data_IF_052787812525
#
_entry.id   IF_052787812525
#
_cell.length_a   1.000
_cell.length_b   1.000
_cell.length_c   1.000
_cell.angle_alpha   90.00
_cell.angle_beta   90.00
_cell.angle_gamma   90.00
#
_symmetry.space_group_name_H-M   'P 1'
#
loop_
_entity.id
_entity.type
_entity.pdbx_description
1 polymer ?
#
# COMPACT_ATOMS: atom_id res chain seq x y z
N UNK A 1 25.24 -7.70 18.38
CA UNK A 1 25.14 -7.11 17.03
C UNK A 1 24.85 -5.78 17.14
N UNK A 2 25.66 -4.95 15.67
CA UNK A 2 25.35 -3.60 15.86
C UNK A 2 24.54 -3.69 14.57
N UNK A 3 23.21 -2.55 15.12
CA UNK A 3 22.39 -2.55 13.94
C UNK A 3 23.02 -1.95 12.61
N UNK A 4 22.31 -2.84 11.64
CA UNK A 4 22.60 -2.64 10.44
C UNK A 4 22.72 -1.17 9.80
N UNK A 5 23.41 -0.53 8.96
CA UNK A 5 23.45 1.17 8.85
C UNK A 5 22.65 1.32 8.24
N UNK A 6 21.32 2.54 8.95
CA UNK A 6 20.54 3.08 8.18
C UNK A 6 20.98 3.66 6.81
N UNK A 7 20.03 3.24 6.05
CA UNK A 7 20.15 3.56 4.49
C UNK A 7 20.19 5.14 4.29
N UNK A 8 20.55 6.05 4.45
CA UNK A 8 20.40 7.25 3.86
C UNK A 8 19.87 7.47 2.72
N UNK A 9 20.02 6.92 1.50
CA UNK A 9 19.09 6.78 0.27
C UNK A 9 17.70 6.16 0.69
N UNK A 10 17.63 5.13 0.92
CA UNK A 10 15.80 5.00 1.22
C UNK A 10 15.24 5.62 1.90
N UNK A 11 15.89 6.00 2.89
CA UNK A 11 14.61 7.14 3.81
C UNK A 11 14.49 8.69 2.84
N UNK A 12 15.53 9.12 2.16
CA UNK A 12 15.47 10.24 1.02
C UNK A 12 14.05 9.70 -0.05
N UNK A 13 14.44 8.53 -0.49
CA UNK A 13 13.79 7.67 -1.49
C UNK A 13 12.15 7.85 -0.98
N UNK A 14 12.01 7.29 0.40
CA UNK A 14 10.63 7.14 0.64
C UNK A 14 10.05 8.93 0.95
N UNK A 15 11.05 9.61 1.53
CA UNK A 15 10.59 11.25 1.93
C UNK A 15 10.14 11.53 0.67
N UNK A 16 11.06 11.55 -0.06
CA UNK A 16 10.48 12.19 -1.50
C UNK A 16 9.57 11.45 -2.21
N UNK A 17 8.87 10.04 -2.16
CA UNK A 17 7.55 9.64 -2.52
C UNK A 17 6.95 10.23 -1.98
N UNK A 18 6.75 10.33 -0.37
CA UNK A 18 5.69 10.82 0.15
C UNK A 18 5.41 12.62 0.30
N UNK A 19 6.11 13.15 -0.26
CA UNK A 19 6.19 14.51 -0.54
C UNK A 19 5.41 14.59 -1.73
N UNK A 20 6.31 13.70 -3.00
CA UNK A 20 5.37 13.69 -3.92
C UNK A 20 3.28 13.45 -3.69
N UNK A 21 3.26 12.16 -2.97
CA UNK A 21 2.01 11.95 -2.71
C UNK A 21 1.02 12.92 -2.08
N UNK A 22 1.72 13.50 -1.16
CA UNK A 22 0.95 15.24 -0.59
C UNK A 22 0.50 16.07 -1.88
N UNK A 23 1.50 16.03 -2.72
CA UNK A 23 1.20 17.48 -3.39
C UNK A 23 0.84 16.91 -4.85
N UNK A 24 0.31 15.92 -5.22
CA UNK A 24 -0.42 15.57 -6.02
C UNK A 24 -1.86 15.21 -5.78
N UNK A 25 -2.35 14.91 -4.69
CA UNK A 25 -3.70 14.06 -4.10
C UNK A 25 -3.76 15.59 -3.36
N UNK A 26 -3.29 16.49 -3.37
CA UNK A 26 -3.96 17.52 -3.09
C UNK A 26 -3.61 19.07 -3.61
N UNK A 27 -3.92 19.50 -4.57
CA UNK A 27 -3.57 19.96 -5.89
C UNK A 27 -4.01 21.49 -5.44
N UNK A 28 -5.08 21.99 -4.19
CA UNK A 28 -5.80 23.04 -3.93
C UNK A 28 -6.97 22.73 -4.35
N UNK A 29 -7.24 23.10 -5.45
CA UNK A 29 -8.10 23.04 -7.00
C UNK A 29 -8.06 22.30 -7.98
N UNK A 30 -8.61 20.97 -8.39
CA UNK A 30 -8.73 20.29 -9.33
C UNK A 30 -8.74 21.16 -10.52
N UNK A 31 -9.27 22.31 -10.92
CA UNK A 31 -9.73 23.40 -11.79
C UNK A 31 -8.29 24.10 -12.37
N UNK A 32 -7.16 24.44 -11.27
CA UNK A 32 -5.85 24.85 -11.66
C UNK A 32 -4.99 23.96 -11.36
N UNK A 33 -5.42 22.49 -11.70
CA UNK A 33 -4.32 21.10 -11.72
C UNK A 33 -3.43 21.38 -13.12
N UNK A 34 -1.47 21.98 -12.31
CA UNK A 34 -0.62 21.61 -13.32
C UNK A 34 -0.78 20.88 -14.17
N UNK A 35 -0.63 20.48 -15.34
CA UNK A 35 -1.23 19.55 -16.31
C UNK A 35 -0.51 18.23 -16.32
N UNK A 36 1.21 18.60 -15.81
CA UNK A 36 2.81 17.67 -15.96
C UNK A 36 1.94 16.59 -14.31
N UNK A 37 1.35 17.08 -13.59
CA UNK A 37 0.44 16.45 -12.17
C UNK A 37 -0.70 15.66 -12.26
N UNK A 38 -1.28 16.29 -13.27
CA UNK A 38 -2.52 14.84 -13.73
C UNK A 38 -1.92 13.65 -13.59
N UNK A 39 -3.18 13.17 -13.25
CA UNK A 39 -3.65 11.58 -13.07
C UNK A 39 -3.93 11.60 -14.42
N UNK A 40 -3.60 10.13 -15.22
CA UNK A 40 -4.91 9.50 -16.09
C UNK A 40 -6.01 9.17 -15.55
N UNK A 41 -6.97 9.43 -16.65
CA UNK A 41 -8.62 9.30 -16.31
C UNK A 41 -8.80 8.01 -15.36
N UNK A 42 -8.39 6.93 -16.33
CA UNK A 42 -8.17 5.27 -15.88
C UNK A 42 -7.25 4.77 -16.75
N UNK A 43 -7.13 4.48 -17.88
CA UNK A 43 -6.31 3.92 -18.56
C UNK A 43 -5.44 4.78 -18.77
N UNK A 44 -3.84 4.44 -18.78
CA UNK A 44 -2.66 5.35 -19.02
C UNK A 44 -1.93 5.12 -18.25
N UNK A 45 -0.28 6.05 -17.88
CA UNK A 45 0.24 5.63 -16.89
C UNK A 45 1.14 7.41 -17.17
N UNK A 46 0.56 8.16 -16.21
CA UNK A 46 1.42 9.56 -15.85
C UNK A 46 2.28 9.38 -15.01
N UNK A 47 3.52 10.60 -14.94
CA UNK A 47 4.50 10.51 -13.77
C UNK A 47 4.18 10.21 -12.60
N UNK A 48 2.30 11.13 -12.14
CA UNK A 48 2.39 11.42 -10.66
C UNK A 48 1.32 9.94 -10.53
N UNK A 49 1.37 9.24 -11.56
CA UNK A 49 0.97 7.50 -11.65
C UNK A 49 1.57 6.22 -11.00
N UNK A 50 2.84 6.76 -11.27
CA UNK A 50 3.88 6.27 -10.76
C UNK A 50 4.38 6.12 -9.00
N UNK A 51 4.37 7.18 -8.63
CA UNK A 51 4.29 7.80 -6.92
C UNK A 51 4.02 6.57 -6.11
N UNK A 52 2.75 6.32 -6.36
CA UNK A 52 2.39 4.59 -5.38
C UNK A 52 3.49 3.25 -5.47
N UNK A 53 3.50 3.14 -7.05
CA UNK A 53 4.22 1.96 -7.14
C UNK A 53 5.66 1.85 -6.76
N UNK A 54 6.34 3.13 -6.86
CA UNK A 54 7.90 3.53 -6.27
C UNK A 54 7.55 2.97 -5.08
N UNK A 55 7.16 4.25 -3.77
CA UNK A 55 6.68 4.09 -2.55
C UNK A 55 6.31 2.24 -2.22
N UNK A 56 5.75 1.49 -2.65
CA UNK A 56 5.68 -0.04 -2.32
C UNK A 56 7.45 -0.59 -3.11
N UNK A 57 7.85 0.12 -3.76
CA UNK A 57 8.80 -0.90 -3.94
C UNK A 57 10.10 -0.41 -3.08
N UNK A 58 9.92 0.87 -2.42
CA UNK A 58 10.54 1.11 -1.10
C UNK A 58 10.37 0.76 -0.02
N UNK A 59 9.17 0.46 0.36
CA UNK A 59 8.70 -0.40 1.01
C UNK A 59 9.23 -1.77 0.87
N UNK A 60 8.90 -2.71 -0.34
CA UNK A 60 9.73 -4.03 -0.65
C UNK A 60 11.42 -4.09 -0.27
N UNK A 61 12.11 -3.02 -0.60
CA UNK A 61 13.40 -2.80 -0.42
C UNK A 61 13.67 -2.79 0.58
N UNK A 62 12.91 -2.36 1.81
CA UNK A 62 13.19 -2.30 3.00
C UNK A 62 13.58 -3.53 3.74
N UNK A 63 12.50 -4.65 3.35
CA UNK A 63 12.44 -6.09 3.58
C UNK A 63 13.72 -6.69 3.65
N UNK A 64 14.92 -6.46 2.31
CA UNK A 64 15.66 -7.17 2.16
C UNK A 64 17.02 -6.76 2.82
N UNK A 65 16.99 -5.25 3.58
CA UNK A 65 17.63 -5.18 4.70
C UNK A 65 17.40 -5.67 5.98
N UNK A 66 15.90 -6.26 6.41
CA UNK A 66 15.40 -7.34 7.46
C UNK A 66 15.36 -8.77 7.71
N UNK A 67 15.39 -9.10 6.38
CA UNK A 67 15.22 -10.52 6.48
C UNK A 67 16.73 -11.41 6.62
N UNK A 68 17.81 -10.69 6.51
CA UNK A 68 19.33 -11.13 6.71
C UNK A 68 19.09 -11.55 8.19
N UNK A 69 18.23 -10.81 9.57
CA UNK A 69 18.00 -11.14 10.70
C UNK A 69 17.07 -12.05 11.07
N UNK A 70 15.98 -12.35 9.95
CA UNK A 70 14.61 -13.07 9.96
C UNK A 70 15.09 -14.51 9.86
N UNK A 71 16.10 -15.00 8.41
CA UNK A 71 16.34 -16.22 8.07
C UNK A 71 16.99 -17.00 9.39
N UNK A 72 18.05 -16.60 10.56
CA UNK A 72 18.27 -17.77 11.42
C UNK A 72 17.74 -17.33 12.57
N UNK A 73 16.37 -16.74 12.66
CA UNK A 73 15.65 -16.89 13.71
C UNK A 73 14.79 -17.56 14.07
N UNK A 74 14.07 -18.23 15.25
CA UNK A 74 13.03 -19.13 14.98
C UNK A 74 12.07 -18.88 14.71
N UNK A 75 10.75 -19.94 13.88
CA UNK A 75 9.49 -19.05 13.99
C UNK A 75 8.45 -18.45 14.30
N UNK A 76 8.74 -18.78 15.94
CA UNK A 76 7.71 -17.61 16.81
C UNK A 76 8.14 -16.23 16.58
N UNK A 77 9.45 -15.96 16.48
CA UNK A 77 10.55 -14.75 16.84
C UNK A 77 10.16 -14.19 15.41
N UNK A 78 10.43 -14.52 14.64
CA UNK A 78 9.97 -13.76 12.86
C UNK A 78 8.19 -13.54 12.93
N UNK A 79 7.62 -14.78 13.40
CA UNK A 79 6.19 -14.43 13.29
C UNK A 79 5.66 -13.01 14.19
N UNK A 80 6.43 -12.71 15.10
CA UNK A 80 6.12 -11.90 16.43
C UNK A 80 6.72 -10.24 16.17
N UNK A 81 7.94 -10.62 15.42
CA UNK A 81 8.56 -9.15 14.84
C UNK A 81 7.78 -8.77 13.56
N UNK A 82 7.15 -9.61 12.32
CA UNK A 82 6.50 -9.20 11.65
C UNK A 82 5.27 -9.15 12.08
N UNK A 83 4.50 -9.53 12.86
CA UNK A 83 3.25 -9.18 13.48
C UNK A 83 3.35 -8.00 14.55
N UNK A 84 3.92 -7.30 14.81
CA UNK A 84 4.46 -5.97 15.24
C UNK A 84 4.37 -4.89 14.33
N UNK A 85 5.35 -5.41 13.44
CA UNK A 85 5.08 -4.41 12.49
C UNK A 85 4.11 -4.28 11.30
N UNK A 86 2.98 -5.57 11.11
CA UNK A 86 1.28 -4.97 10.66
C UNK A 86 0.64 -4.38 11.20
N UNK A 87 0.91 -4.64 12.49
CA UNK A 87 0.10 -4.17 13.56
C UNK A 87 0.39 -2.72 14.09
N UNK A 88 1.52 -2.47 13.83
CA UNK A 88 1.71 -0.65 14.36
C UNK A 88 1.08 0.04 13.01
N UNK A 89 1.59 -0.40 12.19
CA UNK A 89 1.17 0.37 10.86
C UNK A 89 0.14 0.29 10.20
N UNK A 90 -0.62 -1.01 10.98
CA UNK A 90 -2.43 -0.87 10.70
C UNK A 90 -2.64 -0.22 11.49
N UNK A 91 -2.56 0.00 13.00
CA UNK A 91 -2.96 0.70 13.68
C UNK A 91 -2.43 2.38 13.27
N UNK A 92 -1.34 2.82 12.93
CA UNK A 92 -1.19 4.10 12.24
C UNK A 92 -2.19 4.49 11.09
N UNK A 93 -2.49 3.30 10.46
CA UNK A 93 -3.65 3.83 9.53
C UNK A 93 -4.86 3.94 9.72
N UNK A 94 -5.48 3.04 10.73
CA UNK A 94 -6.69 3.51 11.51
C UNK A 94 -6.86 4.73 12.00
N UNK A 95 -5.73 5.45 13.24
CA UNK A 95 -6.07 6.52 13.76
C UNK A 95 -5.79 7.52 12.56
N UNK A 96 -4.61 7.52 11.64
CA UNK A 96 -4.44 8.26 10.63
C UNK A 96 -6.30 8.76 9.60
N UNK A 97 -6.97 7.56 9.49
CA UNK A 97 -8.05 7.51 8.66
C UNK A 97 -9.52 7.98 9.75
N UNK A 98 -9.06 7.57 11.25
CA UNK A 98 -10.29 8.30 12.25
C UNK A 98 -9.60 10.21 12.38
N UNK A 99 -8.65 10.68 12.03
CA UNK A 99 -8.67 11.71 11.85
C UNK A 99 -9.10 12.19 10.60
N UNK A 100 -9.74 13.91 11.43
CA UNK A 100 -9.72 14.63 12.41
C UNK A 100 -11.26 14.01 13.11
N UNK A 101 -10.57 13.80 14.59
CA UNK A 101 -11.76 13.26 15.33
C UNK A 101 -12.84 13.97 15.77
N UNK A 102 -12.85 15.74 15.30
CA UNK A 102 -13.30 16.60 15.31
C UNK A 102 -13.61 17.22 14.13
N UNK A 103 -14.90 17.73 13.93
CA UNK A 103 -14.76 18.66 12.33
C UNK A 103 -15.75 19.86 12.45
N UNK A 104 -15.52 20.83 11.98
CA UNK A 104 -16.96 21.89 11.78
C UNK A 104 -18.02 21.53 11.49
N UNK A 105 -18.56 22.22 11.75
CA UNK A 105 -20.17 21.62 10.56
C UNK A 105 -20.52 23.25 9.93
N UNK A 106 -22.12 23.06 9.06
CA UNK A 106 -22.21 24.00 8.32
C UNK A 106 -22.43 25.30 9.46
N UNK A 107 -22.97 25.04 10.15
CA UNK A 107 -24.07 25.83 11.63
C UNK A 107 -22.01 26.74 12.13
N UNK A 108 -21.25 26.00 11.77
CA UNK A 108 -19.96 27.07 12.44
C UNK A 108 -19.56 26.13 13.95
N UNK A 109 -20.28 25.04 14.40
CA UNK A 109 -19.95 23.95 15.34
C UNK A 109 -18.88 22.90 15.29
N UNK A 110 -18.59 22.75 16.82
CA UNK A 110 -17.20 21.73 16.20
C UNK A 110 -17.93 20.35 17.11
N UNK A 111 -18.43 19.92 15.96
CA UNK A 111 -18.91 18.12 15.78
C UNK A 111 -17.97 17.02 16.25
N UNK A 112 -18.85 15.86 16.60
CA UNK A 112 -17.68 14.89 16.73
C UNK A 112 -17.88 14.21 15.04
N UNK A 113 -17.02 13.37 14.51
CA UNK A 113 -16.84 12.39 13.68
C UNK A 113 -17.85 11.51 13.44
N UNK A 114 -18.72 11.48 12.84
CA UNK A 114 -19.40 10.61 11.92
C UNK A 114 -18.90 8.68 11.92
N UNK A 115 -19.02 8.14 12.89
CA UNK A 115 -18.11 6.58 12.43
C UNK A 115 -19.18 5.67 11.53
N UNK A 116 -20.14 6.09 11.16
CA UNK A 116 -21.19 5.68 9.68
C UNK A 116 -20.22 5.33 8.20
N UNK A 117 -19.35 6.26 8.44
CA UNK A 117 -18.32 6.42 6.90
C UNK A 117 -16.95 5.73 6.97
N UNK A 118 -16.50 5.54 8.14
CA UNK A 118 -15.42 5.01 8.72
C UNK A 118 -14.66 3.65 7.82
N UNK A 119 -14.18 4.09 6.94
CA UNK A 119 -13.13 2.90 6.13
C UNK A 119 -12.61 2.55 6.69
N UNK A 120 -12.32 0.95 7.28
CA UNK A 120 -11.22 -0.25 8.13
C UNK A 120 -10.03 -0.30 7.32
N UNK A 121 -10.22 -0.59 5.48
CA UNK A 121 -9.50 -0.95 5.43
C UNK A 121 -8.26 0.63 4.02
N UNK A 122 -8.02 0.89 4.45
CA UNK A 122 -7.05 2.25 3.98
C UNK A 122 -5.61 1.57 3.19
N UNK A 123 -5.13 2.59 2.72
CA UNK A 123 -3.95 2.32 1.83
C UNK A 123 -3.10 1.66 3.20
N UNK A 124 -2.78 2.26 4.18
CA UNK A 124 -1.73 1.90 5.18
C UNK A 124 -2.07 0.66 5.61
N UNK A 125 -3.35 -0.06 5.86
CA UNK A 125 -3.50 -1.08 6.56
C UNK A 125 -3.49 -2.55 5.04
N UNK A 126 -3.94 -2.31 3.42
CA UNK A 126 -3.24 -2.95 2.84
C UNK A 126 -2.02 -2.63 2.57
N UNK A 127 -1.00 -1.79 2.83
CA UNK A 127 0.30 -2.17 3.28
C UNK A 127 0.94 -3.00 3.98
N UNK A 128 0.16 -2.47 5.06
CA UNK A 128 0.90 -3.46 6.32
C UNK A 128 0.61 -5.14 5.94
N UNK A 129 -0.61 -5.32 5.26
CA UNK A 129 -0.91 -6.69 4.87
C UNK A 129 -0.29 -7.50 4.04
N UNK A 130 -0.25 -6.72 3.12
CA UNK A 130 0.86 -7.21 1.46
C UNK A 130 2.06 -7.53 2.15
N UNK A 131 2.97 -6.78 2.94
CA UNK A 131 4.63 -6.04 3.76
C UNK A 131 3.95 -7.85 4.47
N UNK A 132 3.74 -8.19 5.43
CA UNK A 132 3.62 -9.25 6.02
C UNK A 132 3.33 -10.57 5.59
N UNK A 133 2.50 -10.54 4.52
CA UNK A 133 2.97 -11.63 3.43
C UNK A 133 3.60 -11.69 2.97
N UNK A 134 4.10 -10.54 1.99
CA UNK A 134 5.75 -10.59 1.71
C UNK A 134 6.63 -11.36 2.36
N UNK A 135 6.40 -10.76 3.50
CA UNK A 135 8.03 -11.35 4.27
C UNK A 135 7.78 -12.47 5.27
N UNK A 136 6.56 -13.11 5.22
CA UNK A 136 6.06 -14.50 5.10
C UNK A 136 6.52 -15.54 4.01
N UNK A 137 6.52 -15.32 3.21
CA UNK A 137 6.17 -16.05 1.61
C UNK A 137 8.00 -15.71 1.28
N UNK A 138 9.03 -14.89 1.33
CA UNK A 138 9.82 -14.83 1.35
C UNK A 138 10.75 -15.59 2.47
N UNK A 139 10.79 -15.33 3.93
CA UNK A 139 11.19 -16.01 4.81
C UNK A 139 11.21 -17.80 4.25
N UNK A 140 9.77 -18.10 3.90
CA UNK A 140 9.48 -19.21 4.07
C UNK A 140 10.11 -20.00 2.85
N UNK A 141 10.12 -19.56 1.99
CA UNK A 141 10.98 -19.78 0.61
C UNK A 141 12.60 -19.48 0.74
N UNK A 142 13.07 -19.63 2.33
CA UNK A 142 14.13 -19.02 2.39
C UNK A 142 14.83 -18.43 2.07
N UNK A 143 14.54 -17.09 1.74
CA UNK A 143 14.75 -15.88 0.54
C UNK A 143 16.06 -16.21 -0.77
N UNK A 144 15.26 -17.31 -1.17
CA UNK A 144 15.96 -17.90 -1.90
C UNK A 144 15.36 -17.29 -3.82
N UNK A 145 16.37 -16.84 -4.59
CA UNK A 145 16.03 -16.15 -6.03
C UNK A 145 15.19 -16.83 -6.38
N UNK A 146 15.20 -18.24 -7.20
CA UNK A 146 14.49 -18.68 -7.76
C UNK A 146 12.98 -18.88 -7.64
N UNK A 147 12.95 -19.50 -6.24
CA UNK A 147 11.60 -19.94 -5.62
C UNK A 147 10.69 -18.51 -5.11
N UNK A 148 11.46 -17.47 -4.74
CA UNK A 148 10.99 -16.27 -4.73
C UNK A 148 10.15 -15.65 -6.12
N UNK A 149 11.11 -15.70 -7.07
CA UNK A 149 10.43 -14.82 -8.11
C UNK A 149 9.47 -15.98 -9.13
N UNK A 150 9.66 -17.30 -8.96
CA UNK A 150 8.43 -18.12 -9.37
C UNK A 150 6.95 -18.01 -8.35
N UNK A 151 7.12 -17.26 -6.90
CA UNK A 151 5.83 -17.51 -6.41
C UNK A 151 5.34 -16.11 -6.87
N UNK A 152 6.36 -14.85 -7.08
CA UNK A 152 6.02 -13.53 -7.83
C UNK A 152 5.23 -14.09 -9.42
N UNK A 153 5.81 -14.55 -9.69
CA UNK A 153 4.71 -14.96 -11.14
C UNK A 153 4.04 -15.23 -11.01
N UNK A 154 3.90 -16.49 -10.23
CA UNK A 154 2.13 -17.07 -9.89
C UNK A 154 1.25 -16.09 -9.33
N UNK A 155 1.98 -15.30 -8.52
CA UNK A 155 0.58 -14.49 -7.68
C UNK A 155 0.37 -13.34 -9.26
N UNK A 156 1.40 -12.79 -9.87
CA UNK A 156 1.32 -11.93 -10.61
C UNK A 156 0.18 -12.26 -11.66
N UNK A 157 0.76 -13.20 -12.71
CA UNK A 157 -0.11 -14.07 -13.29
C UNK A 157 -1.66 -14.80 -13.03
N UNK A 158 -1.43 -15.46 -11.59
CA UNK A 158 -3.07 -16.00 -11.14
C UNK A 158 -3.93 -14.63 -11.07
N UNK A 159 -2.87 -13.62 -10.71
CA UNK A 159 -4.10 -12.48 -10.27
C UNK A 159 -4.56 -11.90 -11.48
N UNK A 160 -3.83 -11.66 -12.85
CA UNK A 160 -4.19 -11.26 -14.23
C UNK A 160 -4.81 -12.24 -14.61
N UNK A 161 -4.80 -13.35 -14.50
CA UNK A 161 -5.92 -14.68 -15.07
C UNK A 161 -7.07 -14.17 -14.74
N UNK A 162 -7.63 -14.04 -12.95
CA UNK A 162 -8.35 -13.75 -11.79
C UNK A 162 -9.14 -12.37 -12.80
N UNK A 163 -8.46 -11.60 -13.44
CA UNK A 163 -8.87 -10.26 -13.68
C UNK A 163 -9.78 -10.35 -14.92
N UNK A 164 -9.27 -11.30 -16.19
CA UNK A 164 -9.59 -11.87 -17.59
C UNK A 164 -11.10 -12.59 -17.43
N UNK A 165 -11.07 -13.44 -16.25
CA UNK A 165 -11.86 -14.78 -15.70
C UNK A 165 -12.96 -14.32 -15.21
N UNK A 166 -12.96 -12.83 -14.15
CA UNK A 166 -14.04 -13.18 -13.15
C UNK A 166 -13.98 -11.48 -13.71
N UNK A 167 -13.63 -10.71 -14.68
CA UNK A 167 -14.13 -9.16 -14.96
C UNK A 167 -15.42 -9.53 -16.03
N UNK A 168 -16.14 -8.18 -16.16
CA UNK A 168 -16.74 -8.01 -16.72
C UNK A 168 -16.95 -8.13 -17.96
N UNK A 169 -17.84 -8.65 -18.54
CA UNK A 169 -17.67 -9.13 -20.22
C UNK A 169 -17.49 -8.11 -21.03
N UNK A 170 -16.47 -7.60 -21.90
CA UNK A 170 -16.15 -6.87 -22.60
C UNK A 170 -14.89 -5.71 -21.93
N UNK A 171 -15.19 -5.39 -21.23
CA UNK A 171 -13.79 -4.78 -20.42
C UNK A 171 -13.64 -5.32 -19.53
N UNK A 172 -12.91 -6.05 -18.74
CA UNK A 172 -12.22 -6.27 -17.31
C UNK A 172 -11.38 -5.59 -16.84
N UNK A 173 -11.10 -5.10 -17.38
CA UNK A 173 -9.80 -3.92 -16.54
C UNK A 173 -10.58 -2.09 -16.45
N UNK A 174 -11.60 -2.18 -17.06
CA UNK A 174 -12.08 -0.99 -16.93
C UNK A 174 -12.71 -1.50 -15.20
N UNK A 175 -13.02 0.39 -14.76
CA UNK A 175 -13.50 0.67 -13.41
C UNK A 175 -15.12 0.28 -12.91
N UNK A 176 -15.50 -0.71 -14.06
CA UNK A 176 -16.64 -1.31 -13.33
C UNK A 176 -16.56 -2.62 -13.69
N UNK A 177 -15.72 -3.01 -14.81
CA UNK A 177 -15.66 -4.55 -15.11
C UNK A 177 -14.42 -5.06 -14.19
N UNK A 178 -13.66 -4.26 -13.70
CA UNK A 178 -12.95 -5.06 -12.54
C UNK A 178 -13.63 -5.54 -11.70
N UNK A 179 -13.05 -6.93 -11.15
CA UNK A 179 -13.97 -8.23 -10.53
C UNK A 179 -13.65 -7.70 -9.19
N UNK A 180 -12.59 -6.94 -8.50
CA UNK A 180 -12.94 -6.53 -7.10
C UNK A 180 -13.61 -5.22 -6.85
N UNK A 181 -14.14 -4.44 -7.82
CA UNK A 181 -15.06 -3.50 -7.87
C UNK A 181 -16.60 -3.81 -7.11
N UNK A 182 -16.73 -5.21 -7.32
CA UNK A 182 -18.01 -5.38 -7.08
C UNK A 182 -17.73 -5.48 -5.75
N UNK A 183 -17.06 -6.43 -5.42
CA UNK A 183 -16.37 -6.94 -3.81
C UNK A 183 -16.11 -5.49 -2.89
N UNK A 184 -15.62 -4.11 -3.52
CA UNK A 184 -15.60 -2.96 -2.45
C UNK A 184 -16.82 -2.57 -2.21
N UNK A 185 -17.40 -2.75 -3.41
CA UNK A 185 -18.87 -1.78 -2.98
C UNK A 185 -19.55 -2.63 -1.60
N UNK A 186 -19.33 -4.04 -1.64
CA UNK A 186 -20.45 -4.44 -0.29
C UNK A 186 -19.21 -4.65 0.65
N UNK A 187 -17.99 -4.08 1.25
CA UNK A 187 -17.40 -3.67 2.05
C UNK A 187 -17.34 -2.60 2.81
#
# INVERSE_FOLDING_TARGET
MAAPPRSLALDVFRGAAVALMILVNNPGSWAHLYPPLAHAPWHGCTATDLVFPFFLFAVGNALALVMPRLLPAPPPAVAATVARRVLIIFGLGLLLNAAPFVRWDAAGDLVGRDWSRFRVMGVLQRIAIAWGLAAALVWALRAQVRPVLLATAVLLLGYWALCVGLGASGDPYSLEGFFGTALDRHL
#
